data_IF_221393187379
#
_entry.id   IF_221393187379
#
_cell.length_a   1.000
_cell.length_b   1.000
_cell.length_c   1.000
_cell.angle_alpha   90.00
_cell.angle_beta   90.00
_cell.angle_gamma   90.00
#
_symmetry.space_group_name_H-M   'P 1'
#
loop_
_entity.id
_entity.type
_entity.pdbx_description
1 polymer ?
#
# COMPACT_ATOMS: atom_id res chain seq x y z
N UNK A 1 -5.33 3.23 10.51
CA UNK A 1 -5.15 3.70 9.20
C UNK A 1 -5.44 2.61 8.71
N UNK A 2 -7.34 2.58 8.03
CA UNK A 2 -7.62 1.40 6.83
C UNK A 2 -7.58 2.06 5.89
N UNK A 3 -7.33 1.21 4.29
CA UNK A 3 -7.56 1.64 2.74
C UNK A 3 -8.36 0.24 2.51
N UNK A 4 -9.49 0.41 2.47
CA UNK A 4 -10.47 -0.27 1.55
C UNK A 4 -10.37 -0.08 -0.04
N UNK A 5 -10.42 -1.70 -0.38
CA UNK A 5 -10.20 -1.80 -2.17
C UNK A 5 -11.48 -2.06 -2.63
N UNK A 6 -12.54 -1.10 -2.89
CA UNK A 6 -13.84 -1.82 -3.60
C UNK A 6 -14.04 -2.52 -4.84
N UNK A 7 -12.47 -2.06 -5.71
CA UNK A 7 -12.62 -2.62 -7.25
C UNK A 7 -11.83 -4.37 -6.79
N UNK A 8 -11.25 -4.28 -5.59
CA UNK A 8 -10.06 -5.63 -5.14
C UNK A 8 -8.88 -5.54 -6.13
N UNK A 9 -8.14 -4.31 -6.74
CA UNK A 9 -7.35 -4.14 -7.49
C UNK A 9 -6.14 -3.62 -6.65
N UNK A 10 -4.72 -3.96 -6.48
CA UNK A 10 -3.76 -3.05 -6.06
C UNK A 10 -3.21 -2.76 -7.22
N UNK A 11 -2.40 -1.51 -7.32
CA UNK A 11 -0.91 -1.29 -8.23
C UNK A 11 0.06 -0.92 -7.90
N UNK A 12 1.13 -1.28 -7.16
CA UNK A 12 2.16 -0.35 -6.91
C UNK A 12 3.29 -1.00 -7.57
N UNK A 13 4.18 -0.35 -8.24
CA UNK A 13 5.63 -0.57 -9.12
C UNK A 13 6.42 -0.72 -7.00
N UNK A 14 7.57 -1.66 -7.70
CA UNK A 14 8.45 -1.43 -6.15
C UNK A 14 9.33 -0.44 -6.91
N UNK A 15 10.08 0.10 -5.20
CA UNK A 15 11.03 1.14 -5.50
C UNK A 15 12.27 0.11 -6.12
N UNK A 16 13.05 0.85 -6.82
CA UNK A 16 14.21 0.07 -7.70
C UNK A 16 13.68 -0.82 -8.75
N UNK A 17 11.98 -0.84 -9.54
CA UNK A 17 11.83 -1.85 -10.93
C UNK A 17 11.13 -0.83 -11.44
N UNK A 18 11.57 -0.99 -12.74
CA UNK A 18 11.11 -1.03 -13.93
C UNK A 18 9.53 -1.13 -13.86
N UNK A 19 8.45 -0.30 -13.95
CA UNK A 19 7.20 -0.19 -14.18
C UNK A 19 6.31 -1.59 -15.06
N UNK A 20 7.02 -1.78 -16.05
CA UNK A 20 6.97 -3.17 -16.56
C UNK A 20 7.19 -4.61 -16.65
N UNK A 21 8.26 -4.36 -14.89
CA UNK A 21 9.60 -5.88 -14.31
C UNK A 21 7.66 -6.68 -14.25
N UNK A 22 6.93 -6.69 -13.93
CA UNK A 22 5.91 -8.03 -13.30
C UNK A 22 5.77 -8.11 -12.27
N UNK A 23 6.50 -7.27 -11.12
CA UNK A 23 6.73 -7.28 -9.89
C UNK A 23 5.74 -5.87 -9.31
N UNK A 24 5.05 -6.57 -7.99
CA UNK A 24 4.11 -5.58 -7.47
C UNK A 24 4.43 -5.07 -5.74
N UNK A 25 5.01 -4.25 -5.30
CA UNK A 25 5.20 -3.94 -3.77
C UNK A 25 3.63 -4.60 -2.85
N UNK A 26 4.41 -5.56 -2.50
CA UNK A 26 3.06 -6.07 -1.12
C UNK A 26 3.90 -6.18 0.07
N UNK A 27 3.40 -6.33 1.44
CA UNK A 27 2.81 -5.11 1.52
C UNK A 27 3.58 -3.68 1.29
N UNK A 28 2.61 -2.41 1.08
CA UNK A 28 2.80 -1.15 0.92
C UNK A 28 4.31 -0.68 1.90
N UNK A 29 4.95 -0.25 1.07
CA UNK A 29 6.40 0.58 1.95
C UNK A 29 5.49 1.88 2.53
N UNK A 30 6.02 1.81 3.84
CA UNK A 30 5.67 3.23 4.90
C UNK A 30 6.10 4.02 4.15
N UNK A 31 7.52 4.25 3.34
CA UNK A 31 7.46 5.30 2.51
C UNK A 31 6.43 5.98 1.18
N UNK A 32 5.84 4.54 1.04
CA UNK A 32 5.16 5.07 -0.01
C UNK A 32 3.52 5.65 0.24
N UNK A 33 3.00 5.52 2.22
CA UNK A 33 2.52 6.22 2.65
C UNK A 33 2.35 7.58 2.84
N UNK A 34 3.63 7.99 3.68
CA UNK A 34 4.38 9.16 3.83
C UNK A 34 4.27 10.28 2.53
N UNK A 35 4.39 9.86 1.06
CA UNK A 35 4.96 10.63 0.32
C UNK A 35 3.46 10.76 -0.33
N UNK A 36 2.17 9.75 0.09
CA UNK A 36 0.83 9.85 -0.47
C UNK A 36 0.60 10.87 0.34
N UNK A 37 0.95 10.89 1.46
CA UNK A 37 0.31 11.97 2.49
C UNK A 37 0.58 13.57 1.90
N UNK A 38 2.22 13.45 2.09
CA UNK A 38 2.63 14.78 1.59
C UNK A 38 2.44 15.28 0.20
N UNK A 39 1.58 14.51 -0.47
CA UNK A 39 1.55 15.32 -1.59
C UNK A 39 0.20 15.14 -1.66
N UNK A 40 -0.86 15.10 -0.90
CA UNK A 40 -2.37 15.77 -0.54
C UNK A 40 -2.17 16.99 -0.17
N UNK A 41 -1.18 17.03 0.63
CA UNK A 41 -0.77 18.12 1.79
C UNK A 41 -0.58 19.28 0.61
N UNK A 42 0.24 19.22 -0.38
CA UNK A 42 0.79 19.98 -1.53
C UNK A 42 -0.54 20.32 -2.32
N UNK A 43 -1.16 19.30 -2.44
CA UNK A 43 -2.05 19.50 -3.63
C UNK A 43 -3.79 19.95 -3.33
N UNK A 44 -3.93 19.33 -2.40
CA UNK A 44 -5.45 19.39 -1.98
C UNK A 44 -5.55 20.20 -0.14
N UNK A 45 -4.61 19.93 0.35
CA UNK A 45 -5.05 20.46 2.14
C UNK A 45 -3.76 21.66 1.92
N UNK A 46 -3.29 22.29 0.94
CA UNK A 46 -2.12 23.52 1.34
C UNK A 46 -2.65 24.38 2.32
N UNK A 47 -3.85 24.40 3.32
CA UNK A 47 -4.13 25.33 4.39
C UNK A 47 -4.04 24.37 5.71
N UNK A 48 -3.35 23.33 5.74
CA UNK A 48 -2.71 22.75 6.90
C UNK A 48 -1.55 23.17 7.09
N UNK A 49 -1.13 23.62 8.18
CA UNK A 49 -0.33 24.24 8.75
C UNK A 49 0.91 23.60 8.50
N UNK A 50 2.21 23.37 8.24
CA UNK A 50 3.84 22.84 7.57
C UNK A 50 4.06 22.66 8.86
N UNK A 51 4.28 23.08 10.29
CA UNK A 51 4.76 22.39 11.31
C UNK A 51 3.97 21.02 11.84
N UNK A 52 2.76 21.34 11.78
CA UNK A 52 1.37 20.19 11.96
C UNK A 52 1.69 18.89 10.80
N UNK A 53 2.22 19.24 9.88
CA UNK A 53 2.18 18.19 8.40
C UNK A 53 3.81 17.46 8.93
N UNK A 54 4.82 18.42 9.30
CA UNK A 54 6.10 17.85 9.88
C UNK A 54 6.15 17.48 10.85
N UNK A 55 5.38 17.87 11.66
CA UNK A 55 4.86 16.89 13.07
C UNK A 55 4.32 15.45 12.92
N UNK A 56 3.17 15.42 12.11
CA UNK A 56 2.66 13.81 11.76
C UNK A 56 3.42 13.22 10.92
N UNK A 57 4.04 13.80 10.18
CA UNK A 57 4.94 12.61 8.83
C UNK A 57 6.09 12.49 9.55
N UNK A 58 6.91 13.26 10.44
CA UNK A 58 7.81 12.83 11.66
C UNK A 58 7.84 12.07 12.76
N UNK A 59 6.42 11.66 13.01
CA UNK A 59 5.98 11.10 13.94
C UNK A 59 6.09 9.59 13.16
N UNK A 60 5.16 9.47 12.21
CA UNK A 60 4.62 8.04 10.98
C UNK A 60 6.58 8.17 10.91
N UNK A 61 6.93 8.94 10.32
CA UNK A 61 8.46 8.44 10.10
C UNK A 61 9.57 7.68 11.03
N UNK A 62 9.13 7.77 12.52
CA UNK A 62 9.88 7.76 13.51
C UNK A 62 10.31 5.87 13.52
N UNK A 63 8.89 4.89 13.56
CA UNK A 63 8.79 3.97 13.19
C UNK A 63 8.34 3.15 11.73
N UNK A 64 8.70 1.72 12.08
CA UNK A 64 8.25 0.87 11.12
C UNK A 64 6.71 1.01 11.74
N UNK A 65 5.22 0.80 10.80
CA UNK A 65 4.09 0.45 11.28
C UNK A 65 3.86 -1.16 10.58
N UNK A 66 2.76 -1.51 11.50
CA UNK A 66 2.59 -3.14 11.52
C UNK A 66 1.22 -3.18 10.57
N UNK A 67 1.42 -4.03 9.77
CA UNK A 67 -0.07 -4.61 8.61
C UNK A 67 -0.79 -5.55 8.83
N UNK A 68 -2.15 -5.49 8.69
CA UNK A 68 -3.37 -6.52 8.53
C UNK A 68 -3.11 -7.06 7.21
N UNK A 69 -3.17 -8.00 6.70
CA UNK A 69 -2.90 -7.71 5.02
C UNK A 69 -4.27 -8.71 5.20
N UNK A 70 -5.58 -8.48 3.63
CA UNK A 70 -5.95 -9.73 3.20
C UNK A 70 -5.21 -10.24 2.07
N UNK A 71 -5.59 -11.44 1.86
CA UNK A 71 -5.32 -12.43 0.81
C UNK A 71 -5.02 -11.69 -0.30
N UNK A 72 -3.63 -12.21 -1.08
CA UNK A 72 -3.50 -11.15 -2.43
C UNK A 72 -3.20 -12.35 -3.36
N UNK A 73 -3.72 -12.22 -4.88
CA UNK A 73 -3.26 -13.10 -5.92
C UNK A 73 -2.23 -12.24 -6.96
N UNK A 74 -1.26 -12.47 -7.17
CA UNK A 74 -0.74 -11.85 -8.33
C UNK A 74 -1.20 -12.14 -9.73
N UNK A 75 -1.60 -10.82 -10.21
CA UNK A 75 -1.82 -10.79 -11.95
C UNK A 75 -1.21 -10.03 -12.41
N UNK A 76 -1.48 -10.11 -13.76
CA UNK A 76 -0.84 -9.02 -15.14
C UNK A 76 -1.51 -8.94 -16.06
N UNK A 77 -1.64 -7.77 -16.84
CA UNK A 77 -2.49 -7.38 -18.61
C UNK A 77 -0.71 -7.55 -19.44
N UNK A 78 -0.65 -8.62 -20.36
CA UNK A 78 0.14 -8.53 -21.08
C UNK A 78 -0.13 -7.14 -22.73
N UNK A 79 0.66 -6.60 -22.77
CA UNK A 79 0.46 -5.72 -23.93
C UNK A 79 1.98 -5.82 -24.84
N UNK A 80 1.12 -6.17 -26.07
CA UNK A 80 2.28 -6.04 -27.25
C UNK A 80 2.39 -4.76 -28.19
N UNK A 81 3.24 -3.86 -27.88
CA UNK A 81 3.13 -2.80 -28.38
C UNK A 81 4.06 -2.59 -29.41
N UNK A 82 3.61 -1.78 -30.88
CA UNK A 82 4.51 -1.29 -31.65
C UNK A 82 5.78 -0.76 -30.86
N UNK A 83 7.39 -1.47 -31.51
CA UNK A 83 8.49 -0.77 -30.63
C UNK A 83 8.50 0.45 -31.88
N UNK A 84 9.26 1.39 -31.51
CA UNK A 84 10.02 2.63 -31.96
C UNK A 84 10.33 2.36 -33.82
N UNK A 85 10.56 1.49 -33.83
CA UNK A 85 11.07 0.56 -35.47
C UNK A 85 10.24 0.01 -36.12
N UNK A 86 9.30 -0.31 -35.37
CA UNK A 86 7.88 -0.68 -36.07
C UNK A 86 7.29 0.13 -37.47
N UNK A 87 6.99 -0.95 -38.87
CA UNK A 87 6.78 -0.47 -39.82
C UNK A 87 6.11 -1.48 -40.42
N UNK A 88 5.43 -1.38 -41.55
CA UNK A 88 4.67 -2.24 -42.57
C UNK A 88 5.72 -3.43 -42.74
N UNK A 89 6.92 -3.09 -43.13
CA UNK A 89 7.70 -4.32 -43.62
C UNK A 89 8.54 -4.71 -42.59
N UNK A 90 8.91 -4.12 -41.34
CA UNK A 90 9.45 -4.15 -39.91
C UNK A 90 8.62 -4.18 -38.95
N UNK A 91 8.05 -5.71 -38.53
CA UNK A 91 7.35 -6.23 -36.84
C UNK A 91 7.96 -6.38 -36.20
N UNK A 92 8.29 -4.66 -35.64
CA UNK A 92 8.90 -4.12 -34.07
C UNK A 92 7.81 -4.42 -33.20
N UNK A 93 8.24 -5.52 -31.82
CA UNK A 93 6.91 -5.33 -31.32
C UNK A 93 7.73 -5.63 -29.61
N UNK A 94 7.36 -4.52 -28.91
CA UNK A 94 7.53 -4.06 -27.78
C UNK A 94 6.72 -4.91 -26.56
N UNK A 95 7.36 -6.13 -25.69
CA UNK A 95 6.67 -6.64 -24.50
C UNK A 95 6.28 -6.07 -23.41
N UNK A 96 5.34 -5.60 -22.83
CA UNK A 96 5.17 -4.82 -21.69
C UNK A 96 4.16 -5.35 -20.77
N UNK A 97 4.38 -5.67 -19.66
CA UNK A 97 3.51 -6.08 -18.35
C UNK A 97 3.01 -5.60 -17.18
N UNK A 98 1.43 -4.89 -17.39
CA UNK A 98 1.21 -4.14 -16.00
C UNK A 98 0.71 -4.83 -14.59
N UNK A 99 1.39 -5.48 -13.99
CA UNK A 99 1.67 -6.19 -12.76
C UNK A 99 0.44 -5.62 -12.11
N UNK A 100 -0.52 -6.25 -11.31
CA UNK A 100 -1.35 -5.43 -9.82
C UNK A 100 -1.78 -7.06 -9.18
N UNK A 101 -2.28 -7.06 -8.12
CA UNK A 101 -2.68 -7.85 -7.13
C UNK A 101 -3.88 -7.37 -7.00
N UNK A 102 -4.56 -8.79 -6.87
CA UNK A 102 -5.80 -9.34 -6.73
C UNK A 102 -6.15 -9.68 -5.44
N UNK A 103 -7.22 -8.74 -4.52
CA UNK A 103 -7.87 -9.30 -3.80
C UNK A 103 -9.36 -8.99 -4.12
N UNK A 104 -9.85 -9.52 -2.79
CA UNK A 104 -11.57 -9.64 -2.61
C UNK A 104 -11.76 -8.51 -2.63
N UNK A 105 -12.93 -8.09 -3.26
CA UNK A 105 -13.76 -6.25 -3.11
C UNK A 105 -14.16 -6.28 -2.02
N UNK A 106 -14.04 -4.95 -1.42
CA UNK A 106 -13.83 -4.48 -0.25
C UNK A 106 -13.33 -4.74 0.78
N UNK A 107 -12.10 -5.63 0.50
CA UNK A 107 -10.94 -5.71 1.47
C UNK A 107 -10.28 -4.38 1.54
N UNK A 108 -9.93 -4.91 3.05
CA UNK A 108 -9.45 -3.91 3.94
C UNK A 108 -8.03 -3.74 4.06
N UNK A 109 -6.91 -2.88 3.74
CA UNK A 109 -5.54 -2.97 4.64
C UNK A 109 -5.57 -2.08 5.71
N UNK A 110 -5.44 -2.59 6.82
CA UNK A 110 -4.84 -1.88 8.24
C UNK A 110 -3.51 -1.79 8.41
N UNK A 111 -3.13 -0.47 8.85
CA UNK A 111 -1.55 0.02 8.97
C UNK A 111 -1.87 1.06 9.89
N UNK A 112 -0.77 0.37 11.36
CA UNK A 112 -0.86 0.54 12.29
C UNK A 112 0.79 0.93 12.87
N UNK A 113 0.59 2.10 13.34
CA UNK A 113 2.03 2.83 14.28
C UNK A 113 1.97 2.41 15.81
N UNK A 114 2.70 1.74 16.39
CA UNK A 114 2.27 0.93 17.33
C UNK A 114 2.23 1.73 19.00
N UNK A 115 3.37 2.71 18.27
CA UNK A 115 3.92 3.23 19.54
C UNK A 115 3.73 5.18 19.34
N UNK A 116 3.66 5.53 17.82
CA UNK A 116 3.02 6.64 17.52
C UNK A 116 1.82 7.36 18.14
N UNK A 117 1.73 8.13 19.13
CA UNK A 117 1.07 9.16 19.89
C UNK A 117 0.52 10.16 19.26
N UNK A 118 -0.54 10.64 18.84
CA UNK A 118 -1.04 12.11 17.70
C UNK A 118 -1.75 13.03 19.15
N UNK A 119 -1.53 14.14 18.78
CA UNK A 119 -2.87 15.15 19.86
C UNK A 119 -3.50 15.14 18.79
N UNK A 120 -4.86 15.57 19.48
CA UNK A 120 -6.00 16.37 19.10
C UNK A 120 -5.71 16.85 17.59
N UNK A 121 -4.65 17.35 17.38
CA UNK A 121 -4.59 18.82 16.07
C UNK A 121 -4.35 17.95 15.21
N UNK A 122 -3.18 17.03 15.58
CA UNK A 122 -2.58 16.18 14.73
C UNK A 122 -3.41 14.71 14.20
N UNK A 123 -3.78 14.76 15.19
CA UNK A 123 -5.11 13.50 14.45
C UNK A 123 -5.96 14.31 13.41
N UNK A 124 -6.52 15.09 13.45
CA UNK A 124 -7.82 15.51 12.99
C UNK A 124 -6.79 16.24 11.68
N UNK A 125 -5.77 17.04 11.59
CA UNK A 125 -5.05 17.06 10.19
C UNK A 125 -4.64 15.96 9.50
N UNK A 126 -4.37 14.43 10.37
CA UNK A 126 -4.26 13.60 9.36
C UNK A 126 -5.28 13.09 8.87
N UNK A 127 -6.52 12.98 9.50
CA UNK A 127 -7.86 12.22 9.41
C UNK A 127 -8.19 13.57 7.79
N UNK A 128 -7.71 14.95 7.48
CA UNK A 128 -8.00 15.20 6.66
C UNK A 128 -7.03 15.14 5.39
N UNK A 129 -6.09 14.94 5.39
CA UNK A 129 -4.88 14.57 4.91
C UNK A 129 -5.55 13.25 3.99
N UNK A 130 -5.85 12.08 4.56
CA UNK A 130 -6.52 10.72 4.77
C UNK A 130 -7.53 11.39 3.88
N UNK A 131 -8.42 11.46 4.15
CA UNK A 131 -9.81 12.14 3.38
C UNK A 131 -9.40 12.99 2.03
N UNK A 132 -8.29 13.34 1.58
CA UNK A 132 -7.64 14.10 0.64
C UNK A 132 -6.81 13.06 -0.57
N UNK A 133 -6.83 11.58 0.38
CA UNK A 133 -6.28 10.79 -0.75
C UNK A 133 -7.02 10.29 -1.93
N UNK A 134 -6.75 10.80 -2.94
CA UNK A 134 -7.85 10.04 -4.16
C UNK A 134 -7.51 8.67 -4.59
N UNK A 135 -6.26 7.78 -3.97
CA UNK A 135 -5.79 6.82 -4.66
C UNK A 135 -4.45 6.39 -3.77
N UNK A 136 -4.73 5.42 -3.62
CA UNK A 136 -3.96 4.99 -2.50
C UNK A 136 -1.73 4.35 -3.51
N UNK A 137 -2.13 3.75 -4.70
CA UNK A 137 -0.84 3.28 -5.50
C UNK A 137 -1.14 4.50 -6.69
N UNK A 138 0.07 4.73 -7.19
CA UNK A 138 0.15 5.87 -7.95
C UNK A 138 -0.11 6.07 -9.54
N UNK A 139 -1.33 5.11 -9.86
CA UNK A 139 -2.30 4.85 -10.69
C UNK A 139 -3.35 5.29 -10.43
N UNK A 140 -4.33 5.54 -10.73
CA UNK A 140 -5.67 5.92 -11.05
C UNK A 140 -7.24 5.17 -10.58
N UNK A 141 -6.85 4.02 -10.93
CA UNK A 141 -7.64 2.35 -10.77
C UNK A 141 -7.97 2.00 -9.17
N UNK A 142 -6.73 2.40 -8.19
CA UNK A 142 -7.13 1.69 -6.57
C UNK A 142 -7.83 3.00 -6.01
N UNK A 143 -9.22 2.93 -6.39
CA UNK A 143 -10.28 4.04 -5.36
C UNK A 143 -10.05 3.01 -4.09
N UNK A 144 -9.77 4.33 -3.08
CA UNK A 144 -9.82 3.71 -1.60
C UNK A 144 -10.67 4.39 -0.63
N UNK A 145 -11.36 3.77 0.03
CA UNK A 145 -12.18 4.60 1.62
C UNK A 145 -11.50 4.60 2.62
N UNK A 146 -11.15 5.54 2.98
CA UNK A 146 -10.29 5.61 4.42
C UNK A 146 -10.72 5.91 5.31
N UNK A 147 -10.81 5.06 6.72
CA UNK A 147 -11.00 5.71 7.94
C UNK A 147 -10.02 5.69 9.07
N UNK A 148 -9.91 5.97 10.19
CA UNK A 148 -9.20 6.37 11.18
C UNK A 148 -10.23 5.13 12.29
N UNK A 149 -9.10 3.74 12.29
CA UNK A 149 -9.99 2.50 12.78
C UNK A 149 -9.83 2.84 14.51
N UNK A 150 -10.42 3.21 15.07
CA UNK A 150 -9.87 3.50 16.75
C UNK A 150 -10.42 1.90 17.44
N UNK A 151 -11.21 1.22 16.98
CA UNK A 151 -11.08 -0.32 17.29
C UNK A 151 -10.92 -1.52 15.87
N UNK A 152 -9.84 -1.80 16.45
CA UNK A 152 -9.26 -2.80 15.47
C UNK A 152 -10.61 -4.23 15.22
N UNK A 153 -11.02 -4.65 14.37
CA UNK A 153 -12.38 -5.30 13.93
C UNK A 153 -12.02 -6.72 14.61
N UNK A 154 -12.31 -7.23 15.79
CA UNK A 154 -12.49 -8.38 16.01
C UNK A 154 -11.75 -9.54 14.69
N UNK A 155 -10.39 -10.33 14.78
CA UNK A 155 -10.90 -11.70 14.32
C UNK A 155 -12.05 -12.51 14.05
N UNK A 156 -12.96 -13.06 12.93
CA UNK A 156 -13.63 -13.82 13.07
C UNK A 156 -13.41 -15.27 14.00
N UNK A 157 -13.71 -15.20 14.96
CA UNK A 157 -13.38 -15.95 16.17
C UNK A 157 -14.08 -17.16 15.63
N UNK A 158 -13.19 -18.58 15.64
CA UNK A 158 -13.41 -19.65 14.89
C UNK A 158 -14.66 -20.57 15.51
N UNK A 159 -15.34 -21.02 14.99
CA UNK A 159 -17.11 -21.32 15.34
C UNK A 159 -17.84 -22.00 14.08
N UNK A 160 -17.30 -23.54 13.59
CA UNK A 160 -17.97 -23.93 12.75
C UNK A 160 -17.44 -25.19 11.57
N UNK A 161 -17.07 -26.23 12.70
CA UNK A 161 -15.91 -27.33 12.31
C UNK A 161 -16.74 -28.17 10.86
N UNK A 162 -16.32 -27.97 9.73
CA UNK A 162 -15.98 -29.19 9.01
C UNK A 162 -14.66 -29.31 8.07
N UNK A 163 -14.21 -30.49 9.14
CA UNK A 163 -12.63 -31.12 8.42
C UNK A 163 -12.38 -31.64 7.42
N UNK A 164 -11.05 -31.11 6.78
CA UNK A 164 -10.08 -32.02 6.45
C UNK A 164 -8.95 -31.24 6.60
N UNK A 165 -8.03 -31.99 7.53
CA UNK A 165 -6.60 -32.29 7.87
C UNK A 165 -5.85 -30.83 7.03
N UNK A 166 -5.19 -31.07 9.12
CA UNK A 166 -3.76 -30.37 8.95
C UNK A 166 -2.59 -29.99 8.31
N UNK A 167 -1.68 -29.12 8.17
CA UNK A 167 -0.94 -28.66 9.35
C UNK A 167 -0.39 -27.55 8.81
N UNK A 168 0.30 -26.25 10.21
CA UNK A 168 -0.24 -25.98 11.31
C UNK A 168 0.15 -24.30 11.16
N UNK A 169 -0.52 -23.65 11.82
CA UNK A 169 -0.44 -22.31 12.51
C UNK A 169 0.88 -21.44 12.40
N UNK A 170 0.70 -20.50 11.83
CA UNK A 170 1.45 -19.17 11.93
C UNK A 170 0.46 -17.66 11.58
N UNK A 171 -0.14 -17.19 12.62
CA UNK A 171 -0.68 -15.78 12.54
C UNK A 171 0.48 -14.92 12.69
N UNK A 172 1.45 -14.81 11.83
CA UNK A 172 2.61 -14.42 11.75
C UNK A 172 1.98 -12.51 11.70
N UNK A 173 2.20 -11.94 12.68
CA UNK A 173 2.41 -9.94 12.76
C UNK A 173 3.85 -10.52 11.64
N UNK A 174 3.78 -10.02 10.33
CA UNK A 174 5.33 -9.54 9.84
C UNK A 174 6.02 -8.36 10.23
N UNK A 175 6.71 -8.44 11.53
CA UNK A 175 7.52 -7.42 11.78
C UNK A 175 8.75 -7.58 10.41
N UNK A 176 8.99 -6.80 9.91
CA UNK A 176 10.54 -7.07 8.99
C UNK A 176 11.50 -6.19 10.17
N UNK A 177 12.46 -7.66 10.00
CA UNK A 177 13.49 -7.45 10.67
C UNK A 177 14.30 -6.13 10.25
N UNK A 178 14.74 -5.18 10.99
CA UNK A 178 15.96 -4.04 11.47
C UNK A 178 16.91 -5.12 11.08
N UNK A 179 17.96 -4.91 10.04
CA UNK A 179 19.35 -5.61 10.24
C UNK A 179 20.24 -4.45 8.87
N UNK A 180 20.65 -3.19 9.79
CA UNK A 180 21.95 -3.45 9.80
C UNK A 180 23.23 -4.21 9.82
N UNK A 181 23.69 -4.33 8.48
CA UNK A 181 25.63 -5.18 8.96
C UNK A 181 26.15 -4.36 7.93
N UNK A 182 27.00 -3.46 8.37
CA UNK A 182 28.34 -3.41 7.30
C UNK A 182 29.03 -4.50 7.45
N UNK A 183 29.81 -5.04 6.29
CA UNK A 183 30.91 -5.65 6.02
C UNK A 183 31.82 -4.90 5.02
N UNK A 184 32.68 -4.48 5.70
CA UNK A 184 33.88 -4.55 4.57
C UNK A 184 34.59 -5.65 3.85
N UNK A 185 34.97 -5.27 2.86
CA UNK A 185 36.08 -6.06 2.41
C UNK A 185 36.76 -5.30 0.67
#
# INVERSE_FOLDING_TARGET
MGFEFPLGEYHATPWDRAVNSGDSEWPPSPWRILRALLSVWHTRCPDIDLQTVESVIGKLASEPPSYLLPETFPSHTRHYLPGASHSEVSRDTAYTLAPRLQLAPKSQVLVRWPTVELDAHERDSLERLLQGLPTWAGLSRSATRLSWIRCLPRSPTTGGACQTRRAPRSESWCQLPGSLARSSR
#
